data_IF_575273934254
#
_entry.id   IF_575273934254
#
_cell.length_a   1.000
_cell.length_b   1.000
_cell.length_c   1.000
_cell.angle_alpha   90.00
_cell.angle_beta   90.00
_cell.angle_gamma   90.00
#
_symmetry.space_group_name_H-M   'P 1'
#
loop_
_entity.id
_entity.type
_entity.pdbx_description
1 polymer ?
#
# COMPACT_ATOMS: atom_id res chain seq x y z
N UNK A 1 17.43 18.92 -17.56
CA UNK A 1 16.33 17.40 -17.20
C UNK A 1 15.66 17.41 -18.49
N UNK A 2 15.27 16.34 -19.12
CA UNK A 2 13.93 16.01 -19.96
C UNK A 2 12.75 16.22 -19.37
N UNK A 3 11.23 16.90 -19.29
CA UNK A 3 10.31 17.05 -18.84
C UNK A 3 9.77 15.21 -18.69
N UNK A 4 10.49 14.51 -19.50
CA UNK A 4 9.75 13.20 -19.52
C UNK A 4 10.08 11.77 -19.48
N UNK A 5 10.34 10.85 -18.66
CA UNK A 5 10.74 10.02 -18.86
C UNK A 5 10.97 9.10 -20.09
N UNK A 6 12.56 8.85 -20.17
CA UNK A 6 13.03 8.29 -21.71
C UNK A 6 13.28 7.02 -21.24
N UNK A 7 13.96 6.38 -22.20
CA UNK A 7 14.94 4.89 -22.11
C UNK A 7 16.45 5.20 -21.13
N UNK A 8 17.09 6.31 -21.71
CA UNK A 8 18.25 6.81 -20.77
C UNK A 8 18.19 6.73 -19.14
N UNK A 9 16.63 6.93 -18.78
CA UNK A 9 16.74 7.08 -17.21
C UNK A 9 16.60 5.92 -16.74
N UNK A 10 16.50 4.26 -17.60
CA UNK A 10 16.71 2.95 -17.13
C UNK A 10 18.03 2.10 -17.72
N UNK A 11 18.93 3.24 -18.04
CA UNK A 11 20.36 2.33 -18.62
C UNK A 11 21.45 2.38 -17.91
N UNK A 12 20.93 3.16 -16.42
CA UNK A 12 22.21 3.12 -15.32
C UNK A 12 23.83 3.90 -15.41
N UNK A 13 22.94 4.91 -16.66
CA UNK A 13 24.05 6.44 -16.75
C UNK A 13 23.93 7.31 -16.07
N UNK A 14 23.83 9.03 -16.74
CA UNK A 14 23.59 9.95 -15.96
C UNK A 14 22.20 10.20 -15.89
N UNK A 15 21.51 10.05 -16.55
CA UNK A 15 20.08 10.20 -16.62
C UNK A 15 19.15 9.39 -15.14
N UNK A 16 20.01 8.49 -15.22
CA UNK A 16 19.70 7.38 -14.01
C UNK A 16 20.07 7.96 -13.00
N UNK A 17 20.98 8.62 -12.67
CA UNK A 17 21.77 9.09 -11.48
C UNK A 17 20.91 10.11 -11.00
N UNK A 18 20.84 11.07 -12.05
CA UNK A 18 20.00 12.41 -11.85
C UNK A 18 18.68 12.16 -11.25
N UNK A 19 18.33 10.95 -11.73
CA UNK A 19 16.93 10.63 -11.07
C UNK A 19 16.90 10.14 -9.54
N UNK A 20 18.08 9.42 -9.68
CA UNK A 20 17.79 8.88 -7.88
C UNK A 20 18.61 10.59 -7.02
N UNK A 21 19.04 11.20 -7.55
CA UNK A 21 19.45 12.01 -6.53
C UNK A 21 19.15 13.24 -6.01
N UNK A 22 17.96 13.38 -7.38
CA UNK A 22 17.06 14.52 -7.29
C UNK A 22 15.75 14.26 -7.54
N UNK A 23 15.24 13.24 -7.48
CA UNK A 23 13.32 12.46 -7.28
C UNK A 23 14.18 11.35 -5.80
N UNK A 24 14.32 10.31 -6.26
CA UNK A 24 14.26 9.20 -4.87
C UNK A 24 14.88 9.31 -4.09
N UNK A 25 16.22 9.81 -3.83
CA UNK A 25 16.89 10.08 -2.29
C UNK A 25 16.69 10.99 -1.79
N UNK A 26 16.19 11.99 -1.94
CA UNK A 26 15.76 13.33 -1.07
C UNK A 26 14.38 12.95 -0.72
N UNK A 27 13.66 12.09 -1.58
CA UNK A 27 12.23 11.76 -0.92
C UNK A 27 12.10 10.65 -0.22
N UNK A 28 12.65 9.58 -0.07
CA UNK A 28 12.99 8.06 1.00
C UNK A 28 14.40 8.87 1.65
N UNK A 29 14.88 9.89 1.66
CA UNK A 29 15.73 9.83 2.77
C UNK A 29 16.04 9.29 4.26
N UNK A 30 16.58 8.44 4.62
CA UNK A 30 17.13 7.70 5.65
C UNK A 30 18.71 7.42 6.04
N UNK A 31 18.64 6.69 7.22
CA UNK A 31 20.00 6.42 7.35
C UNK A 31 20.12 4.70 6.65
N UNK A 32 19.74 3.89 6.05
CA UNK A 32 18.98 2.97 5.68
C UNK A 32 19.20 2.88 4.15
N UNK A 33 18.63 4.04 3.49
CA UNK A 33 19.00 4.57 2.50
C UNK A 33 19.94 5.28 1.62
N UNK A 34 20.54 6.00 2.83
CA UNK A 34 21.41 6.77 2.25
C UNK A 34 22.96 6.85 1.57
N UNK A 35 23.52 5.26 2.13
CA UNK A 35 24.52 4.50 1.68
C UNK A 35 24.41 4.53 0.10
N UNK A 36 23.43 4.72 -0.36
CA UNK A 36 22.89 3.64 -1.57
C UNK A 36 23.99 2.73 -2.55
N UNK A 37 23.88 1.88 -1.47
CA UNK A 37 24.31 0.59 -1.68
C UNK A 37 23.63 -0.61 -2.45
N UNK A 38 23.96 -1.43 -2.89
CA UNK A 38 23.39 -2.82 -3.23
C UNK A 38 22.25 -3.03 -2.81
N UNK A 39 22.48 -3.43 -1.36
CA UNK A 39 21.41 -3.34 -0.23
C UNK A 39 21.20 -2.66 1.10
N UNK A 40 20.12 -2.97 1.70
CA UNK A 40 20.53 -2.52 2.96
C UNK A 40 20.40 -3.18 4.11
N UNK A 41 20.90 -2.41 4.96
CA UNK A 41 21.52 -3.17 6.50
C UNK A 41 21.03 -2.34 7.46
N UNK A 42 19.70 -3.66 7.95
CA UNK A 42 18.58 -2.75 8.47
C UNK A 42 18.65 -3.78 10.31
N UNK A 43 18.30 -3.23 11.00
CA UNK A 43 18.48 -3.56 12.41
C UNK A 43 17.20 -4.76 12.21
N UNK A 44 16.92 -6.06 12.61
CA UNK A 44 15.73 -7.11 13.11
C UNK A 44 15.55 -7.20 14.13
N UNK A 45 14.39 -8.54 14.31
CA UNK A 45 13.89 -9.19 14.97
C UNK A 45 13.95 -10.66 14.90
N UNK A 46 13.72 -11.44 16.60
CA UNK A 46 13.85 -13.30 16.01
C UNK A 46 12.76 -13.52 15.41
N UNK A 47 11.84 -12.53 14.79
CA UNK A 47 10.64 -13.20 14.29
C UNK A 47 10.20 -12.30 13.38
N UNK A 48 9.98 -12.21 11.97
CA UNK A 48 9.74 -11.20 11.40
C UNK A 48 8.10 -11.47 10.57
N UNK A 49 7.54 -10.47 10.05
CA UNK A 49 6.75 -10.90 8.59
C UNK A 49 7.08 -10.18 7.39
N UNK A 50 7.00 -11.08 6.54
CA UNK A 50 7.39 -10.46 4.89
C UNK A 50 6.33 -10.39 4.15
N UNK A 51 6.25 -9.16 3.07
CA UNK A 51 4.82 -9.40 2.14
C UNK A 51 5.79 -8.65 0.85
N UNK A 52 5.02 -8.98 0.06
CA UNK A 52 5.35 -8.50 -0.96
C UNK A 52 3.72 -7.88 -2.45
N UNK A 53 3.88 -6.71 -2.81
CA UNK A 53 2.55 -6.74 -3.38
C UNK A 53 2.61 -5.85 -4.69
N UNK A 54 1.78 -5.51 -5.73
CA UNK A 54 2.05 -5.34 -7.02
C UNK A 54 0.87 -4.03 -7.33
N UNK A 55 1.07 -3.00 -7.40
CA UNK A 55 -0.03 -1.77 -7.92
C UNK A 55 -0.03 -1.40 -9.01
N UNK A 56 -1.49 -0.86 -9.69
CA UNK A 56 -1.57 -0.97 -11.17
C UNK A 56 -3.03 -0.30 -11.09
N UNK A 57 -3.19 1.02 -11.27
CA UNK A 57 -4.41 1.47 -11.13
C UNK A 57 -4.68 2.75 -12.57
N UNK A 58 -5.49 2.84 -12.75
CA UNK A 58 -6.11 3.97 -13.62
C UNK A 58 -7.27 5.01 -13.31
N UNK A 59 -7.46 5.95 -13.39
CA UNK A 59 -5.76 6.88 -13.69
C UNK A 59 -5.16 7.07 -12.13
N UNK A 60 -3.54 7.00 -12.38
CA UNK A 60 -2.59 7.53 -11.43
C UNK A 60 -3.16 8.09 -10.03
N UNK A 61 -4.13 8.85 -10.57
CA UNK A 61 -4.72 9.60 -9.36
C UNK A 61 -6.10 10.04 -9.21
N UNK A 62 -7.03 9.64 -8.00
CA UNK A 62 -8.27 10.13 -7.89
C UNK A 62 -8.49 10.49 -6.74
N UNK A 63 -9.90 10.57 -6.60
CA UNK A 63 -9.71 11.18 -5.30
C UNK A 63 -9.60 10.89 -4.01
N UNK A 64 -8.84 11.52 -3.06
CA UNK A 64 -8.29 10.88 -2.30
C UNK A 64 -7.11 10.20 -2.10
N UNK A 65 -6.25 9.87 -3.25
CA UNK A 65 -5.10 9.21 -3.34
C UNK A 65 -4.33 9.29 -4.42
N UNK A 66 -3.43 8.43 -4.79
CA UNK A 66 -2.97 8.19 -6.10
C UNK A 66 -2.34 6.48 -5.94
N UNK A 67 -1.57 6.19 -6.80
CA UNK A 67 -1.02 5.08 -7.12
C UNK A 67 0.49 5.01 -5.71
N UNK A 68 0.71 6.03 -5.55
CA UNK A 68 2.04 5.91 -5.03
C UNK A 68 1.61 5.86 -2.77
N UNK A 69 0.71 6.81 -3.19
CA UNK A 69 -0.66 6.55 -1.41
C UNK A 69 -0.84 4.84 -1.22
N UNK A 70 -1.20 4.49 -2.63
CA UNK A 70 -2.22 2.85 -2.72
C UNK A 70 -0.70 1.85 -2.15
N UNK A 71 0.28 2.10 -2.75
CA UNK A 71 1.55 1.25 -2.92
C UNK A 71 2.07 1.15 -1.34
N UNK A 72 2.24 1.98 -1.04
CA UNK A 72 2.72 1.92 0.56
C UNK A 72 1.38 1.67 1.45
N UNK A 73 -0.09 2.03 1.46
CA UNK A 73 -0.68 1.85 2.52
C UNK A 73 -1.03 0.26 2.16
N UNK A 74 -1.01 -0.22 0.92
CA UNK A 74 -1.31 -1.33 1.09
C UNK A 74 -0.56 -2.75 1.46
N UNK A 75 0.82 -2.40 1.20
CA UNK A 75 1.95 -3.49 2.02
C UNK A 75 2.48 -2.60 3.76
N UNK A 76 1.91 -1.63 3.79
CA UNK A 76 1.73 -1.55 5.40
C UNK A 76 0.93 -2.27 6.05
N UNK A 77 -0.90 -2.12 5.39
CA UNK A 77 -1.79 -2.74 5.57
C UNK A 77 -1.57 -4.47 6.15
N UNK A 78 -1.13 -4.92 4.97
CA UNK A 78 -0.60 -6.59 5.23
C UNK A 78 0.05 -6.85 6.27
N UNK A 79 1.17 -6.14 6.53
CA UNK A 79 2.35 -6.35 7.64
C UNK A 79 1.68 -6.52 8.95
N UNK A 80 0.58 -5.09 9.04
CA UNK A 80 -0.18 -4.87 10.21
C UNK A 80 -1.39 -5.66 10.63
N UNK A 81 -1.66 -6.05 9.61
CA UNK A 81 -3.00 -7.90 10.26
C UNK A 81 -2.53 -8.53 10.59
N UNK A 82 -0.82 -8.82 9.86
CA UNK A 82 -0.70 -10.25 10.74
C UNK A 82 -0.04 -10.30 11.76
N UNK A 83 -0.32 -8.66 12.70
CA UNK A 83 0.42 -8.41 13.91
C UNK A 83 1.67 -8.01 14.02
N UNK A 84 2.37 -7.85 12.78
CA UNK A 84 3.75 -7.34 13.15
C UNK A 84 3.73 -5.35 13.18
N UNK A 85 4.49 -5.21 13.39
CA UNK A 85 5.16 -3.66 13.21
C UNK A 85 5.94 -3.01 11.38
N UNK A 86 5.05 -2.45 10.88
CA UNK A 86 5.63 -2.21 9.74
C UNK A 86 7.01 -1.75 9.72
N UNK A 87 8.08 -2.13 9.40
CA UNK A 87 9.41 -0.79 9.55
C UNK A 87 10.45 -0.50 8.51
N UNK A 88 10.23 -1.93 7.17
CA UNK A 88 11.21 -1.33 5.77
C UNK A 88 10.12 -1.94 4.60
N UNK A 89 10.60 -0.71 3.61
CA UNK A 89 9.88 -0.86 2.35
C UNK A 89 10.78 -1.20 1.57
N UNK A 90 11.11 -2.15 0.51
CA UNK A 90 11.28 -2.05 -0.78
C UNK A 90 10.82 -1.29 -1.98
N UNK A 91 10.98 -1.12 -3.12
CA UNK A 91 9.99 0.00 -3.82
C UNK A 91 10.84 -0.36 -4.95
N UNK A 92 9.65 -1.33 -6.34
CA UNK A 92 10.46 -1.26 -7.32
C UNK A 92 9.35 -0.50 -8.33
N UNK A 93 9.81 -0.10 -9.38
CA UNK A 93 9.13 1.06 -10.43
C UNK A 93 9.50 0.74 -12.29
N UNK A 94 8.87 0.28 -12.31
CA UNK A 94 8.75 0.15 -13.97
C UNK A 94 8.03 1.57 -14.79
N UNK A 95 8.70 2.50 -15.02
CA UNK A 95 7.95 3.56 -15.97
C UNK A 95 8.46 3.12 -17.25
N UNK A 96 6.90 3.57 -18.06
CA UNK A 96 7.07 3.98 -19.40
C UNK A 96 7.39 5.42 -19.80
N UNK A 97 8.17 5.25 -21.15
CA UNK A 97 8.67 6.11 -21.96
C UNK A 97 7.96 7.22 -21.99
N UNK A 98 7.73 8.49 -21.75
CA UNK A 98 6.92 9.55 -21.94
C UNK A 98 6.23 10.19 -20.59
N UNK A 99 6.03 9.24 -19.50
CA UNK A 99 5.45 9.71 -18.60
C UNK A 99 6.49 10.81 -17.65
N UNK A 100 5.55 11.96 -17.48
CA UNK A 100 5.87 13.18 -17.16
C UNK A 100 6.84 13.03 -15.83
N UNK A 101 7.57 13.82 -15.83
CA UNK A 101 8.84 13.67 -14.38
C UNK A 101 7.92 14.16 -13.19
N UNK A 102 7.20 15.67 -13.56
CA UNK A 102 6.01 16.12 -12.49
C UNK A 102 5.31 15.40 -12.05
N UNK A 103 4.55 14.60 -12.96
CA UNK A 103 4.10 13.35 -12.37
C UNK A 103 4.90 12.29 -11.37
N UNK A 104 5.68 11.48 -11.82
CA UNK A 104 6.38 10.69 -10.83
C UNK A 104 6.90 11.65 -9.66
N UNK A 105 7.62 12.71 -9.71
CA UNK A 105 7.68 13.91 -8.65
C UNK A 105 6.64 13.62 -7.52
N UNK A 106 5.17 13.64 -7.83
CA UNK A 106 4.03 13.74 -7.49
C UNK A 106 4.09 12.34 -6.52
N UNK A 107 3.80 11.23 -7.28
CA UNK A 107 3.46 9.91 -6.62
C UNK A 107 5.05 10.09 -5.73
N UNK A 108 6.27 10.15 -6.16
CA UNK A 108 6.86 9.73 -5.15
C UNK A 108 6.89 10.58 -4.18
N UNK A 109 6.50 11.71 -3.56
CA UNK A 109 6.31 12.27 -2.66
C UNK A 109 5.10 11.95 -1.95
N UNK A 110 4.07 11.60 -2.53
CA UNK A 110 2.75 11.12 -1.52
C UNK A 110 3.43 9.73 -1.37
N UNK A 111 4.17 9.06 -2.31
CA UNK A 111 4.96 7.52 -1.26
C UNK A 111 5.34 7.84 0.39
N UNK A 112 6.50 8.75 0.20
CA UNK A 112 7.38 9.47 1.33
C UNK A 112 6.23 10.20 1.94
N UNK A 113 5.02 10.61 2.54
CA UNK A 113 4.77 11.38 3.17
C UNK A 113 3.51 10.04 3.51
N UNK A 114 3.31 9.02 2.91
CA UNK A 114 2.37 8.00 3.82
C UNK A 114 3.53 6.71 4.09
N UNK A 115 4.27 6.44 4.07
CA UNK A 115 5.94 6.03 4.75
C UNK A 115 5.97 6.71 5.83
N UNK A 116 5.94 8.04 5.96
CA UNK A 116 5.99 9.18 7.25
C UNK A 116 4.99 8.38 7.73
N UNK A 117 3.18 8.39 7.50
CA UNK A 117 2.48 8.24 8.49
C UNK A 117 2.34 6.34 8.88
N UNK A 118 2.74 5.99 8.04
CA UNK A 118 2.49 4.41 8.21
C UNK A 118 3.83 3.72 9.14
N UNK A 119 4.62 5.03 9.39
CA UNK A 119 5.75 4.52 10.29
C UNK A 119 6.99 3.37 9.75
N UNK A 120 6.98 3.46 8.33
CA UNK A 120 8.22 2.66 7.78
C UNK A 120 9.15 3.50 6.89
N UNK A 121 9.91 3.14 7.09
CA UNK A 121 11.21 3.31 5.81
C UNK A 121 11.34 2.96 4.60
N UNK A 122 11.32 3.31 3.55
CA UNK A 122 11.60 3.00 2.29
C UNK A 122 13.50 2.82 2.03
N UNK A 123 13.52 1.86 1.99
CA UNK A 123 15.24 1.44 2.67
C UNK A 123 16.25 1.19 1.06
N UNK A 124 15.01 0.50 0.24
CA UNK A 124 16.22 0.27 -0.97
C UNK A 124 15.09 0.20 -2.20
N UNK A 125 15.65 0.54 -3.48
CA UNK A 125 14.68 0.57 -4.55
C UNK A 125 15.31 0.15 -5.67
N UNK A 126 14.36 0.12 -7.17
CA UNK A 126 14.82 -0.45 -8.41
C UNK A 126 13.89 0.19 -9.34
N UNK A 127 14.44 0.52 -10.45
CA UNK A 127 13.65 1.47 -11.78
C UNK A 127 13.94 0.67 -12.90
N UNK A 128 13.28 0.19 -13.31
CA UNK A 128 13.06 -0.42 -15.06
C UNK A 128 12.42 0.61 -16.04
N UNK A 129 12.58 1.36 -16.87
CA UNK A 129 12.35 1.96 -17.95
C UNK A 129 12.04 1.11 -19.22
N UNK A 130 10.35 1.48 -19.47
CA UNK A 130 10.02 0.33 -20.81
C UNK A 130 9.82 1.62 -21.93
N UNK A 131 9.24 1.09 -23.04
CA UNK A 131 9.10 1.78 -24.31
C UNK A 131 7.42 2.42 -24.10
N UNK A 132 6.74 3.23 -25.32
CA UNK A 132 5.32 3.54 -24.88
C UNK A 132 4.99 2.23 -25.00
N UNK A 133 3.79 2.35 -24.83
CA UNK A 133 2.87 1.09 -24.57
C UNK A 133 3.55 -0.45 -24.07
N UNK A 134 4.37 -0.08 -22.98
CA UNK A 134 4.61 -1.62 -22.13
C UNK A 134 4.28 -1.47 -20.79
N UNK A 135 3.59 -0.31 -20.68
CA UNK A 135 2.72 -0.04 -19.54
C UNK A 135 2.01 1.13 -19.34
N UNK A 136 0.63 1.22 -18.26
CA UNK A 136 0.07 2.34 -18.07
C UNK A 136 0.83 3.47 -16.89
N UNK A 137 1.24 4.09 -17.95
CA UNK A 137 2.40 4.86 -17.30
C UNK A 137 3.54 4.78 -16.42
N UNK A 138 2.60 3.97 -15.05
CA UNK A 138 3.70 3.46 -13.94
C UNK A 138 3.21 2.15 -13.41
N UNK A 139 3.89 1.22 -13.43
CA UNK A 139 3.46 0.06 -11.80
C UNK A 139 4.66 0.21 -11.26
N UNK A 140 3.80 0.14 -9.82
CA UNK A 140 4.62 -0.10 -8.84
C UNK A 140 4.26 -1.29 -7.66
N UNK A 141 5.49 -2.26 -7.49
CA UNK A 141 5.76 -2.83 -6.56
C UNK A 141 6.55 -3.11 -5.16
N UNK A 142 5.93 -3.11 -4.16
CA UNK A 142 6.23 -3.00 -3.03
C UNK A 142 6.76 -4.35 -2.50
N UNK A 143 8.19 -4.55 -1.26
CA UNK A 143 7.88 -5.62 -0.64
C UNK A 143 8.38 -5.13 1.07
N UNK A 144 7.59 -5.77 1.70
CA UNK A 144 7.43 -4.98 3.46
C UNK A 144 8.19 -5.95 4.73
N UNK A 145 8.69 -5.70 4.95
CA UNK A 145 9.50 -6.16 5.97
C UNK A 145 8.78 -5.74 7.81
N UNK A 146 8.11 -6.30 8.57
CA UNK A 146 7.30 -6.24 9.68
C UNK A 146 8.15 -7.22 10.74
N UNK A 147 8.19 -6.29 11.83
CA UNK A 147 9.18 -7.13 12.91
C UNK A 147 7.89 -7.41 14.35
N UNK A 148 8.12 -8.45 14.91
CA UNK A 148 7.30 -8.83 15.96
C UNK A 148 8.10 -8.36 17.29
N UNK A 149 7.38 -7.31 18.06
CA UNK A 149 7.52 -7.10 19.58
C UNK A 149 7.91 -8.76 20.28
N UNK A 150 8.57 -8.48 21.18
CA UNK A 150 8.67 -9.73 21.73
C UNK A 150 7.41 -10.51 22.50
N UNK A 151 7.34 -11.36 22.64
CA UNK A 151 5.55 -11.51 23.06
C UNK A 151 4.75 -10.81 22.50
N UNK A 152 4.75 -9.96 21.29
CA UNK A 152 3.25 -10.50 20.65
C UNK A 152 2.42 -11.20 20.48
N UNK A 153 1.01 -11.34 20.44
CA UNK A 153 0.06 -11.69 20.29
C UNK A 153 0.08 -11.45 18.53
N UNK A 154 0.20 -13.24 17.96
CA UNK A 154 -0.46 -12.98 16.42
C UNK A 154 -1.62 -13.90 15.99
N UNK A 155 -2.22 -13.11 15.35
CA UNK A 155 -3.81 -13.34 15.37
C UNK A 155 -3.45 -14.88 14.87
N UNK A 156 -4.01 -15.62 15.02
CA UNK A 156 -3.87 -16.85 14.13
C UNK A 156 -4.74 -16.92 12.94
N UNK A 157 -5.23 -16.22 12.36
CA UNK A 157 -5.81 -16.24 10.75
C UNK A 157 -7.33 -17.19 10.84
N UNK A 158 -7.56 -17.53 12.14
CA UNK A 158 -8.93 -18.78 12.36
C UNK A 158 -9.80 -17.83 13.19
N UNK A 159 -10.89 -17.23 12.24
CA UNK A 159 -11.75 -16.92 12.95
C UNK A 159 -12.77 -18.38 13.68
N UNK A 160 -13.46 -18.01 14.99
CA UNK A 160 -14.00 -19.18 15.83
C UNK A 160 -15.66 -18.67 15.65
N UNK A 161 -16.78 -19.80 15.83
CA UNK A 161 -18.00 -19.43 15.82
C UNK A 161 -18.29 -18.27 17.43
N UNK A 162 -19.20 -17.35 17.03
CA UNK A 162 -19.24 -16.25 17.76
C UNK A 162 -18.29 -14.94 18.28
N UNK A 163 -17.67 -15.16 17.24
CA UNK A 163 -16.49 -13.44 17.04
C UNK A 163 -17.53 -12.79 16.12
N UNK A 164 -17.20 -11.53 16.84
CA UNK A 164 -18.02 -10.66 16.39
C UNK A 164 -16.73 -9.94 15.00
N UNK A 165 -17.17 -9.17 14.10
CA UNK A 165 -16.64 -8.81 12.71
C UNK A 165 -16.47 -7.03 12.86
N UNK A 166 -15.51 -6.80 13.05
CA UNK A 166 -15.34 -5.03 13.14
C UNK A 166 -15.25 -4.80 11.62
N UNK A 167 -15.91 -3.81 10.79
CA UNK A 167 -15.00 -2.86 10.19
C UNK A 167 -14.49 -1.95 10.67
N UNK A 168 -13.17 -1.20 9.52
CA UNK A 168 -12.69 -0.19 10.46
C UNK A 168 -13.20 1.32 9.94
N UNK A 169 -13.74 1.18 8.76
CA UNK A 169 -14.87 2.10 8.11
C UNK A 169 -15.69 1.58 6.52
N UNK A 170 -15.96 3.03 6.27
CA UNK A 170 -16.95 2.51 5.31
C UNK A 170 -16.46 1.73 3.99
N UNK A 171 -17.20 0.64 3.54
CA UNK A 171 -17.03 -0.08 2.15
C UNK A 171 -17.35 0.48 1.15
N UNK A 172 -16.57 0.11 -0.13
CA UNK A 172 -16.47 0.56 -1.29
C UNK A 172 -16.27 1.96 -1.92
N UNK A 173 -15.44 3.06 -0.82
CA UNK A 173 -14.99 3.47 -1.01
C UNK A 173 -14.44 4.14 -2.48
N UNK A 174 -12.81 3.17 -1.97
CA UNK A 174 -12.35 3.46 -3.06
C UNK A 174 -12.11 3.14 -4.57
N UNK A 175 -13.23 1.99 -4.51
CA UNK A 175 -13.72 1.37 -5.81
C UNK A 175 -14.83 2.64 -6.82
N UNK A 176 -15.26 2.88 -5.90
CA UNK A 176 -15.96 4.03 -6.22
C UNK A 176 -15.84 5.71 -6.60
N UNK A 177 -14.22 5.84 -5.62
CA UNK A 177 -13.61 6.96 -6.29
C UNK A 177 -12.45 6.61 -7.78
N UNK A 178 -12.39 5.71 -8.14
CA UNK A 178 -11.64 5.17 -8.96
C UNK A 178 -12.12 4.80 -9.85
N UNK A 179 -13.51 4.86 -10.17
CA UNK A 179 -14.28 4.21 -11.30
C UNK A 179 -14.64 5.91 -11.97
N UNK A 180 -15.34 6.29 -10.59
CA UNK A 180 -15.58 7.55 -10.92
C UNK A 180 -15.00 8.98 -11.13
N UNK A 181 -12.98 8.46 -10.97
CA UNK A 181 -12.56 9.43 -12.00
C UNK A 181 -12.23 8.47 -13.40
N UNK A 182 -12.05 7.12 -13.36
CA UNK A 182 -11.89 6.60 -14.66
C UNK A 182 -13.29 6.63 -15.68
N UNK A 183 -13.79 7.18 -15.31
CA UNK A 183 -15.33 7.35 -16.48
C UNK A 183 -15.73 9.21 -16.29
N UNK A 184 -14.82 9.86 -15.50
CA UNK A 184 -15.24 11.04 -15.60
C UNK A 184 -16.47 11.45 -15.09
N UNK A 185 -17.40 10.40 -14.14
CA UNK A 185 -18.24 10.78 -12.93
C UNK A 185 -18.12 11.50 -11.96
N UNK A 186 -19.18 12.91 -12.20
CA UNK A 186 -19.16 13.58 -10.83
C UNK A 186 -20.04 12.96 -9.91
N UNK A 187 -19.73 13.26 -8.35
CA UNK A 187 -20.72 13.35 -7.27
C UNK A 187 -20.51 14.72 -7.00
N UNK A 188 -21.28 14.88 -6.05
CA UNK A 188 -21.45 16.09 -5.12
C UNK A 188 -22.25 15.78 -3.96
N UNK A 189 -21.17 15.75 -2.85
CA UNK A 189 -19.88 15.72 -2.42
C UNK A 189 -18.58 14.73 -3.88
N UNK A 190 -17.83 15.10 -4.18
CA UNK A 190 -17.04 13.88 -4.29
C UNK A 190 -16.75 12.90 -3.45
N UNK A 191 -16.57 11.35 -3.86
CA UNK A 191 -16.46 10.14 -3.23
C UNK A 191 -14.86 10.51 -3.05
N UNK A 192 -14.41 9.92 -2.18
CA UNK A 192 -12.75 9.98 -1.65
C UNK A 192 -12.58 8.57 -1.58
N UNK A 193 -11.46 8.02 -2.15
CA UNK A 193 -10.97 6.62 -1.59
C UNK A 193 -10.50 7.18 0.00
N UNK A 194 -10.88 5.64 0.84
CA UNK A 194 -10.69 5.57 2.17
C UNK A 194 -8.93 4.78 2.29
N UNK A 195 -7.91 5.37 1.22
CA UNK A 195 -6.74 4.68 1.00
C UNK A 195 -5.82 5.20 2.07
N UNK A 196 -5.29 4.39 2.88
CA UNK A 196 -4.54 4.88 4.57
C UNK A 196 -3.54 3.45 4.92
N UNK A 197 -2.80 4.07 5.78
CA UNK A 197 -1.71 3.25 6.68
C UNK A 197 -2.71 2.90 7.68
N UNK A 198 -2.91 1.86 7.96
CA UNK A 198 -3.69 1.00 9.24
C UNK A 198 -3.13 0.57 10.32
N UNK A 199 -1.75 0.71 10.09
CA UNK A 199 -0.81 0.34 11.44
C UNK A 199 -1.16 0.68 12.75
N UNK A 200 -1.37 1.53 12.61
CA UNK A 200 -1.84 1.92 14.13
C UNK A 200 -3.42 1.73 14.72
N UNK A 201 -3.99 1.86 13.89
CA UNK A 201 -5.32 1.44 14.35
C UNK A 201 -5.38 -0.43 14.46
N UNK A 202 -4.67 -0.87 13.95
CA UNK A 202 -4.24 -2.33 14.32
C UNK A 202 -3.66 -2.29 15.43
N UNK A 203 -2.72 -1.88 15.88
CA UNK A 203 -1.74 -2.02 17.04
C UNK A 203 -2.24 -1.24 18.24
N UNK A 204 -3.50 -0.26 18.40
CA UNK A 204 -4.36 0.04 19.23
C UNK A 204 -5.09 -1.22 19.55
N UNK A 205 -5.57 -1.83 18.38
CA UNK A 205 -6.41 -2.75 18.50
C UNK A 205 -5.97 -4.11 19.44
N UNK A 206 -4.36 -4.54 18.97
CA UNK A 206 -3.98 -5.54 19.73
C UNK A 206 -3.30 -5.18 21.24
N UNK A 207 -2.87 -3.69 21.64
CA UNK A 207 -2.47 -3.62 22.74
C UNK A 207 -3.55 -3.23 23.56
N UNK A 208 -5.00 -2.70 23.35
CA UNK A 208 -6.21 -3.15 24.63
C UNK A 208 -6.55 -4.35 24.49
N UNK A 209 -5.72 -5.20 24.65
CA UNK A 209 -5.46 -6.77 25.19
C UNK A 209 -7.27 -7.52 24.39
N UNK A 210 -7.71 -6.82 23.66
CA UNK A 210 -8.58 -7.80 22.86
C UNK A 210 -7.89 -9.09 22.75
N UNK A 211 -8.92 -10.27 22.45
CA UNK A 211 -8.76 -11.57 21.41
C UNK A 211 -8.75 -11.49 20.10
N UNK A 212 -7.79 -10.76 19.53
CA UNK A 212 -8.25 -10.87 17.94
C UNK A 212 -7.80 -12.46 17.16
N UNK A 213 -8.85 -13.06 16.70
CA UNK A 213 -8.28 -14.09 15.79
C UNK A 213 -8.61 -13.78 14.71
N UNK A 214 -8.51 -13.16 14.14
CA UNK A 214 -8.31 -13.09 12.35
C UNK A 214 -8.31 -11.53 12.31
N UNK A 215 -7.50 -10.92 11.55
CA UNK A 215 -7.43 -9.39 10.65
C UNK A 215 -7.34 -9.99 9.32
N UNK A 216 -7.72 -9.23 8.34
CA UNK A 216 -7.75 -8.19 6.75
C UNK A 216 -8.06 -7.33 6.41
N UNK A 217 -6.93 -7.08 5.43
CA UNK A 217 -7.39 -5.64 4.67
C UNK A 217 -7.78 -6.34 3.36
N UNK A 218 -9.50 -6.03 3.35
CA UNK A 218 -10.14 -6.69 1.89
C UNK A 218 -10.06 -5.75 0.60
N UNK A 219 -9.61 -6.37 0.22
CA UNK A 219 -8.99 -6.14 -1.07
C UNK A 219 -9.63 -6.70 -2.42
N UNK A 220 -9.07 -7.62 -3.07
CA UNK A 220 -9.61 -8.18 -4.20
C UNK A 220 -10.44 -8.61 -3.57
N UNK A 221 -11.82 -8.63 -4.68
CA UNK A 221 -13.30 -9.91 -3.87
C UNK A 221 -13.71 -9.09 -2.71
N UNK A 222 -12.86 -8.33 -2.66
CA UNK A 222 -13.66 -6.83 -1.15
C UNK A 222 -14.09 -7.58 0.04
N UNK A 223 -15.06 -7.48 0.66
CA UNK A 223 -15.19 -8.01 2.28
C UNK A 223 -16.16 -9.76 2.13
N UNK A 224 -17.09 -9.44 0.33
CA UNK A 224 -17.59 -10.60 0.37
C UNK A 224 -16.26 -11.83 0.17
N UNK A 225 -15.21 -11.61 -0.41
CA UNK A 225 -14.10 -12.42 -0.72
C UNK A 225 -13.13 -12.62 0.49
N UNK A 226 -12.95 -11.66 1.45
CA UNK A 226 -12.32 -12.36 2.72
C UNK A 226 -13.22 -13.00 3.60
N UNK A 227 -14.99 -12.59 3.53
CA UNK A 227 -15.44 -13.35 4.56
C UNK A 227 -15.74 -15.17 4.22
N UNK A 228 -15.86 -15.05 2.72
CA UNK A 228 -16.01 -16.61 1.82
C UNK A 228 -14.72 -17.40 2.27
N UNK A 229 -12.95 -16.81 2.07
CA UNK A 229 -11.54 -16.81 2.92
C UNK A 229 -11.72 -17.92 4.23
N UNK A 230 -12.44 -16.57 5.29
CA UNK A 230 -12.39 -17.03 6.33
C UNK A 230 -13.48 -18.43 6.88
N UNK A 231 -14.41 -18.35 6.34
CA UNK A 231 -15.38 -19.28 6.30
C UNK A 231 -15.33 -20.68 6.02
N UNK A 232 -14.08 -20.60 4.67
CA UNK A 232 -13.52 -22.19 3.85
C UNK A 232 -14.93 -22.69 4.24
N UNK A 233 -14.88 -23.75 4.38
CA UNK A 233 -15.25 -25.35 4.53
C UNK A 233 -16.12 -25.33 5.92
N UNK A 234 -15.76 -24.51 7.35
CA UNK A 234 -16.01 -24.82 8.06
C UNK A 234 -16.87 -23.98 9.36
N UNK A 235 -17.25 -23.05 8.65
CA UNK A 235 -18.03 -21.91 9.51
C UNK A 235 -18.99 -21.36 8.54
N UNK A 236 -20.19 -21.21 8.98
CA UNK A 236 -21.06 -20.33 8.23
C UNK A 236 -20.60 -18.57 8.84
N UNK A 237 -21.17 -17.83 7.92
CA UNK A 237 -21.44 -16.16 8.27
C UNK A 237 -22.92 -15.66 7.62
N UNK A 238 -23.30 -15.25 8.94
CA UNK A 238 -24.38 -14.77 8.37
C UNK A 238 -24.09 -13.27 8.90
N UNK A 239 -24.93 -12.10 7.55
CA UNK A 239 -24.88 -10.57 7.44
C UNK A 239 -25.84 -10.24 7.74
N UNK A 240 -25.68 -9.52 8.40
CA UNK A 240 -27.04 -8.38 8.13
C UNK A 240 -26.41 -7.12 7.73
N UNK A 241 -27.66 -6.88 6.62
CA UNK A 241 -27.04 -5.91 5.09
C UNK A 241 -27.37 -4.57 5.64
N UNK A 242 -28.28 -4.22 6.66
CA UNK A 242 -28.52 -2.95 7.00
C UNK A 242 -27.50 -2.61 8.08
N UNK A 243 -26.43 -3.77 8.63
CA UNK A 243 -25.44 -3.52 9.75
C UNK A 243 -24.19 -3.36 8.50
N UNK A 244 -24.60 -3.41 7.32
CA UNK A 244 -22.72 -2.94 6.53
C UNK A 244 -22.75 -1.74 6.64
N UNK A 245 -21.53 -1.15 6.56
CA UNK A 245 -20.63 0.14 6.77
C UNK A 245 -20.94 1.06 5.39
N UNK A 246 -21.84 0.68 4.69
CA UNK A 246 -21.72 1.38 3.21
C UNK A 246 -22.32 2.75 3.32
N UNK A 247 -21.91 3.97 2.71
CA UNK A 247 -22.07 5.08 2.49
C UNK A 247 -23.63 5.24 1.61
N UNK A 248 -23.98 5.99 1.70
CA UNK A 248 -25.37 6.11 0.97
C UNK A 248 -25.05 7.33 -0.53
N UNK A 249 -23.81 7.55 -0.68
CA UNK A 249 -23.19 7.71 -1.57
C UNK A 249 -22.41 6.79 -2.24
N UNK A 250 -22.33 5.88 -1.82
CA UNK A 250 -21.14 4.95 -2.70
C UNK A 250 -22.54 3.16 -2.98
#
# INVERSE_FOLDING_TARGET
MTEQITLAHGSGGQAYRELVEEIFAPAFQNEFLSPLTDSAICPGASRIAFTTDGYVVTPLFFPGGDIGRLAVSGTVNDLAVSGAVPRYLSVSMVLETGLQLETLRKIVRSMAETAKEGGVSIVTGDTKVVEAGGCAGIHIATAGVGLFPEGAQVPSQQPQPGDAILCSGSIGSHGMAVMAARHSLAFDPSILSDVRPMADAVRAVLDAGCRVNAMRDPTRGGVAGTLCEWAGRRLDVTLDEDALPVRADV
#
